data_IF_205991141183
#
_entry.id   IF_205991141183
#
_cell.length_a   1.000
_cell.length_b   1.000
_cell.length_c   1.000
_cell.angle_alpha   90.00
_cell.angle_beta   90.00
_cell.angle_gamma   90.00
#
_symmetry.space_group_name_H-M   'P 1'
#
loop_
_entity.id
_entity.type
_entity.pdbx_description
1 polymer ?
#
# COMPACT_ATOMS: atom_id res chain seq x y z
N UNK A 1 -4.52 4.24 12.83
CA UNK A 1 -4.65 5.33 12.97
C UNK A 1 -2.95 6.43 13.16
N UNK A 2 -2.36 5.93 13.48
CA UNK A 2 -0.53 6.25 13.16
C UNK A 2 -0.23 6.94 12.03
N UNK A 3 -0.65 5.85 10.78
CA UNK A 3 -0.63 6.54 9.62
C UNK A 3 -1.11 7.80 9.16
N UNK A 4 -2.02 8.47 9.95
CA UNK A 4 -2.53 9.67 9.66
C UNK A 4 -1.95 10.52 10.19
N UNK A 5 -1.26 10.27 11.59
CA UNK A 5 -0.43 11.07 12.45
C UNK A 5 0.41 11.12 11.83
N UNK A 6 1.45 10.65 11.68
CA UNK A 6 2.41 10.61 10.61
C UNK A 6 2.53 11.70 9.68
N UNK A 7 1.56 11.59 8.82
CA UNK A 7 0.93 12.57 7.14
C UNK A 7 1.04 14.36 8.29
N UNK A 8 0.39 14.20 9.57
CA UNK A 8 -0.02 15.45 10.22
C UNK A 8 1.06 15.84 10.35
N UNK A 9 1.67 14.99 10.94
CA UNK A 9 3.32 15.28 11.91
C UNK A 9 3.96 16.11 10.87
N UNK A 10 4.17 15.53 10.05
CA UNK A 10 5.43 15.92 8.56
C UNK A 10 5.07 17.03 8.25
N UNK A 11 3.41 17.09 7.68
CA UNK A 11 3.09 18.36 7.47
C UNK A 11 2.75 19.52 8.13
N UNK A 12 3.16 19.41 9.41
CA UNK A 12 3.57 20.39 10.46
C UNK A 12 4.56 21.15 10.01
N UNK A 13 5.29 19.87 9.91
CA UNK A 13 7.31 20.22 9.75
C UNK A 13 7.30 20.77 8.35
N UNK A 14 6.44 20.96 7.33
CA UNK A 14 6.85 21.49 5.90
C UNK A 14 6.17 20.76 4.99
N UNK A 15 6.65 19.83 5.26
CA UNK A 15 6.71 18.41 4.12
C UNK A 15 4.91 18.26 3.75
N UNK A 16 4.60 19.11 2.86
CA UNK A 16 3.09 19.69 2.15
C UNK A 16 3.15 19.26 1.08
N UNK A 17 3.85 18.33 0.06
CA UNK A 17 4.05 17.62 -1.26
C UNK A 17 4.15 16.00 -0.76
N UNK A 18 3.25 15.42 -1.77
CA UNK A 18 3.32 13.45 -1.62
C UNK A 18 3.42 13.39 -2.92
N UNK A 19 4.25 12.24 -2.67
CA UNK A 19 4.61 11.32 -3.69
C UNK A 19 3.83 9.94 -4.10
N UNK A 20 2.76 9.74 -4.35
CA UNK A 20 1.75 8.64 -3.95
C UNK A 20 2.32 7.57 -5.40
N UNK A 21 2.45 6.54 -5.12
CA UNK A 21 3.04 4.97 -5.63
C UNK A 21 2.50 4.01 -5.96
N UNK A 22 1.69 3.66 -6.76
CA UNK A 22 0.91 2.88 -7.10
C UNK A 22 2.04 1.54 -7.54
N UNK A 23 1.73 0.34 -7.21
CA UNK A 23 2.53 -0.90 -7.92
C UNK A 23 1.61 -1.96 -8.43
N UNK A 24 2.07 -1.99 -9.95
CA UNK A 24 0.99 -2.35 -10.66
C UNK A 24 0.88 -4.27 -10.75
N UNK A 25 -0.05 -5.17 -9.84
CA UNK A 25 -0.03 -6.30 -9.93
C UNK A 25 1.22 -6.77 -8.61
N UNK A 26 1.43 -6.54 -7.53
CA UNK A 26 2.71 -6.11 -7.10
C UNK A 26 2.83 -7.78 -6.25
N UNK A 27 1.60 -8.86 -6.27
CA UNK A 27 1.75 -9.57 -5.24
C UNK A 27 1.84 -10.37 -6.83
N UNK A 28 1.67 -10.67 -7.72
CA UNK A 28 1.69 -11.09 -8.87
C UNK A 28 3.44 -10.71 -9.58
N UNK A 29 4.27 -10.04 -9.13
CA UNK A 29 5.34 -9.63 -9.75
C UNK A 29 6.91 -9.57 -8.75
N UNK A 30 6.32 -10.19 -7.31
CA UNK A 30 7.04 -10.72 -6.68
C UNK A 30 8.33 -11.48 -7.09
N UNK A 31 9.51 -11.04 -7.50
CA UNK A 31 11.45 -11.65 -7.72
C UNK A 31 11.48 -12.76 -6.42
N UNK A 32 11.35 -14.28 -6.94
CA UNK A 32 11.58 -15.32 -6.03
C UNK A 32 12.83 -15.15 -5.42
N UNK A 33 13.82 -14.81 -6.17
CA UNK A 33 15.34 -14.82 -5.98
C UNK A 33 15.56 -13.74 -4.84
N UNK A 34 15.27 -12.76 -5.63
CA UNK A 34 15.90 -11.34 -4.60
C UNK A 34 14.61 -11.57 -2.98
N UNK A 35 13.88 -11.97 -2.95
CA UNK A 35 13.09 -12.16 -1.82
C UNK A 35 14.07 -13.26 -1.07
N UNK A 36 14.60 -14.27 -1.44
CA UNK A 36 14.90 -15.67 -1.15
C UNK A 36 16.53 -14.71 -0.30
N UNK A 37 17.07 -13.72 -1.43
CA UNK A 37 18.43 -13.04 -0.77
C UNK A 37 18.22 -12.51 0.42
N UNK A 38 17.21 -11.74 0.26
CA UNK A 38 16.47 -10.65 1.53
C UNK A 38 16.51 -11.77 2.67
N UNK A 39 15.71 -12.52 2.64
CA UNK A 39 15.68 -13.35 3.78
C UNK A 39 16.62 -14.07 4.50
N UNK A 40 17.38 -14.50 3.53
CA UNK A 40 18.66 -15.19 3.98
C UNK A 40 19.59 -14.26 4.93
N UNK A 41 19.22 -12.73 5.04
CA UNK A 41 19.89 -12.10 5.70
C UNK A 41 20.16 -12.23 7.14
N UNK A 42 18.36 -13.45 7.08
CA UNK A 42 18.18 -13.02 8.66
C UNK A 42 18.07 -14.42 9.47
N UNK A 43 16.94 -15.11 8.49
CA UNK A 43 17.18 -16.61 8.32
C UNK A 43 18.00 -17.58 7.76
N UNK A 44 18.47 -18.22 8.74
CA UNK A 44 19.72 -18.51 8.66
C UNK A 44 19.51 -20.64 8.27
N UNK A 45 18.14 -21.10 8.42
CA UNK A 45 18.05 -22.39 8.79
C UNK A 45 17.41 -22.49 6.98
N UNK A 46 18.38 -23.26 6.15
CA UNK A 46 18.01 -23.85 5.21
C UNK A 46 16.61 -24.54 4.75
N UNK A 47 16.27 -25.64 5.59
CA UNK A 47 14.98 -25.86 5.84
C UNK A 47 13.76 -25.09 5.81
N UNK A 48 14.18 -23.65 6.43
CA UNK A 48 12.95 -22.51 6.45
C UNK A 48 12.94 -22.09 5.04
N UNK A 49 14.03 -21.83 4.31
CA UNK A 49 14.22 -20.84 3.17
C UNK A 49 13.66 -21.95 1.85
N UNK A 50 13.98 -23.51 2.10
CA UNK A 50 13.70 -24.41 1.56
C UNK A 50 12.00 -24.47 1.62
N UNK A 51 10.88 -24.08 2.30
CA UNK A 51 10.19 -24.40 3.01
C UNK A 51 9.25 -23.31 2.01
N UNK A 52 9.70 -21.79 2.29
CA UNK A 52 9.45 -20.90 1.39
C UNK A 52 9.32 -20.74 0.33
N UNK A 53 10.66 -21.15 -0.31
CA UNK A 53 10.26 -21.67 -1.73
C UNK A 53 9.78 -22.62 -2.58
N UNK A 54 9.56 -23.93 -1.74
CA UNK A 54 8.15 -24.50 -2.14
C UNK A 54 6.69 -23.93 -2.20
N UNK A 55 6.68 -22.87 -1.05
CA UNK A 55 5.54 -21.98 -1.12
C UNK A 55 5.58 -21.38 -2.12
N UNK A 56 6.09 -20.14 -2.72
CA UNK A 56 6.39 -19.95 -3.57
C UNK A 56 5.70 -20.19 -4.87
N UNK A 57 6.54 -21.48 -5.19
CA UNK A 57 6.55 -22.30 -6.38
C UNK A 57 5.13 -23.34 -6.42
N UNK A 58 4.36 -22.93 -5.59
CA UNK A 58 3.06 -23.85 -5.21
C UNK A 58 1.80 -23.90 -6.31
N UNK A 59 2.46 -22.80 -7.04
CA UNK A 59 1.58 -21.76 -8.14
C UNK A 59 -0.22 -21.48 -7.36
N UNK A 60 -0.73 -21.31 -8.47
CA UNK A 60 -2.06 -20.81 -8.36
C UNK A 60 -2.69 -21.63 -9.00
N UNK A 61 -3.95 -21.98 -8.36
CA UNK A 61 -5.18 -23.07 -8.71
C UNK A 61 -6.21 -22.11 -9.73
N UNK A 62 -5.96 -21.90 -10.75
CA UNK A 62 -7.32 -21.47 -11.92
C UNK A 62 -8.14 -22.73 -12.31
N UNK A 63 -9.55 -22.51 -12.22
CA UNK A 63 -10.21 -23.23 -12.95
C UNK A 63 -9.83 -24.90 -12.92
N UNK A 64 -9.07 -25.11 -11.72
CA UNK A 64 -8.98 -26.27 -11.36
C UNK A 64 -7.50 -27.27 -11.74
N UNK A 65 -7.08 -26.17 -12.37
CA UNK A 65 -5.72 -26.44 -12.92
C UNK A 65 -3.98 -25.51 -12.32
N UNK A 66 -2.95 -26.47 -11.82
CA UNK A 66 -2.49 -25.66 -11.18
C UNK A 66 -1.24 -25.23 -11.83
N UNK A 67 -1.52 -24.03 -11.92
CA UNK A 67 0.10 -23.08 -12.53
C UNK A 67 0.85 -22.81 -11.82
N UNK A 68 1.99 -23.06 -12.42
CA UNK A 68 3.30 -23.39 -11.32
C UNK A 68 4.06 -21.78 -12.13
N UNK A 69 4.25 -20.44 -10.90
CA UNK A 69 4.73 -19.59 -11.38
C UNK A 69 5.91 -19.52 -10.32
N UNK A 70 7.03 -18.75 -11.63
CA UNK A 70 8.07 -18.33 -11.76
C UNK A 70 8.63 -16.73 -10.68
N UNK A 71 7.59 -16.54 -10.51
CA UNK A 71 7.31 -14.63 -10.18
C UNK A 71 6.23 -14.87 -9.19
N UNK A 72 5.82 -14.23 -8.12
CA UNK A 72 4.79 -14.01 -7.14
C UNK A 72 4.27 -14.30 -6.44
N UNK A 73 3.59 -14.28 -5.79
CA UNK A 73 3.19 -14.74 -4.52
C UNK A 73 1.70 -15.73 -4.64
N UNK A 74 1.20 -16.38 -3.86
CA UNK A 74 -0.16 -17.31 -4.05
C UNK A 74 -1.03 -16.21 -3.39
N UNK A 75 -1.88 -15.54 -4.25
CA UNK A 75 -2.94 -14.93 -4.04
C UNK A 75 -4.33 -15.56 -2.82
N UNK A 76 -3.92 -15.24 -1.92
CA UNK A 76 -4.54 -15.25 -0.49
C UNK A 76 -4.05 -16.49 0.26
N UNK A 77 -2.85 -16.31 0.09
CA UNK A 77 -2.13 -17.81 0.66
C UNK A 77 -1.48 -16.42 2.48
N UNK A 78 -1.41 -17.09 3.20
CA UNK A 78 -1.33 -16.66 4.54
C UNK A 78 0.02 -16.22 4.68
N UNK A 79 0.86 -16.38 4.06
CA UNK A 79 2.29 -15.91 4.04
C UNK A 79 2.42 -15.01 3.24
N UNK A 80 1.87 -14.59 1.99
CA UNK A 80 1.89 -13.40 1.40
C UNK A 80 1.84 -12.68 1.66
N UNK A 81 1.08 -11.64 2.51
CA UNK A 81 1.12 -10.38 2.85
C UNK A 81 2.73 -10.42 4.02
N UNK A 82 3.20 -11.30 4.63
CA UNK A 82 4.07 -11.37 5.43
C UNK A 82 5.14 -10.96 4.67
N UNK A 83 5.74 -12.19 3.70
CA UNK A 83 6.90 -11.80 2.60
C UNK A 83 6.63 -10.65 1.66
N UNK A 84 5.74 -10.30 1.40
CA UNK A 84 5.44 -9.08 0.70
C UNK A 84 5.90 -7.52 1.41
N UNK A 85 5.47 -7.86 2.78
CA UNK A 85 6.08 -6.71 3.73
C UNK A 85 7.32 -6.94 3.65
N UNK A 86 8.22 -8.17 4.01
CA UNK A 86 9.54 -8.19 4.10
C UNK A 86 10.43 -7.53 2.59
N UNK A 87 9.41 -7.92 1.74
CA UNK A 87 10.04 -6.92 0.09
C UNK A 87 10.46 -5.64 0.02
N UNK A 88 9.26 -5.30 0.26
CA UNK A 88 9.42 -3.64 0.17
C UNK A 88 9.98 -2.85 1.52
N UNK A 89 9.88 -3.46 2.40
CA UNK A 89 11.31 -2.93 3.77
C UNK A 89 12.02 -2.51 3.24
N UNK A 90 12.95 -3.53 2.21
CA UNK A 90 13.99 -3.33 1.63
C UNK A 90 13.92 -1.13 0.93
N UNK A 91 12.74 -1.40 0.33
CA UNK A 91 12.34 0.25 0.14
C UNK A 91 12.51 1.24 0.92
N UNK A 92 11.35 0.41 2.71
CA UNK A 92 11.16 1.83 3.37
C UNK A 92 12.91 2.18 4.04
N UNK A 93 13.50 0.65 3.95
CA UNK A 93 15.05 1.45 4.87
C UNK A 93 15.76 1.91 4.03
N UNK A 94 15.90 2.22 2.96
CA UNK A 94 16.40 2.82 1.67
C UNK A 94 16.21 4.13 1.93
N UNK A 95 15.03 4.23 1.59
CA UNK A 95 13.98 5.85 2.04
C UNK A 95 14.62 6.73 3.35
N UNK A 96 14.50 5.71 3.98
CA UNK A 96 14.51 6.32 5.45
C UNK A 96 16.08 6.75 5.91
N UNK A 97 17.23 5.80 5.23
CA UNK A 97 18.62 5.65 5.32
C UNK A 97 19.46 7.55 4.63
N UNK A 98 17.44 7.76 3.52
CA UNK A 98 18.12 9.30 2.65
C UNK A 98 17.58 10.00 4.05
N UNK A 99 16.74 10.03 4.82
CA UNK A 99 15.97 11.20 5.30
C UNK A 99 15.14 11.21 4.59
N UNK A 100 14.45 10.47 3.72
CA UNK A 100 13.13 11.09 3.46
C UNK A 100 12.14 10.37 4.20
N UNK A 101 10.91 11.07 4.61
CA UNK A 101 9.60 10.17 5.19
C UNK A 101 9.36 9.38 4.25
N UNK A 102 8.84 8.70 4.30
CA UNK A 102 8.16 7.07 3.80
C UNK A 102 7.41 6.39 4.90
N UNK A 103 5.66 6.83 4.08
CA UNK A 103 4.56 6.10 4.66
C UNK A 103 3.87 4.93 3.96
N UNK A 104 4.40 4.10 4.65
CA UNK A 104 3.78 2.43 3.32
C UNK A 104 2.82 1.85 4.66
N UNK A 105 1.63 1.38 3.61
CA UNK A 105 0.88 0.24 4.03
C UNK A 105 0.12 -0.34 3.24
N UNK A 106 0.91 -1.74 3.25
CA UNK A 106 0.77 -2.94 2.25
C UNK A 106 1.77 -2.23 1.23
N UNK A 107 0.76 -2.03 -0.36
CA UNK A 107 1.57 -1.75 -1.13
C UNK A 107 1.15 0.09 -1.73
N UNK A 108 0.65 0.50 -0.59
CA UNK A 108 0.16 2.04 -0.67
C UNK A 108 1.38 2.37 -0.13
N UNK A 109 2.18 3.41 -1.14
CA UNK A 109 3.06 4.27 -0.16
C UNK A 109 3.18 5.55 -0.59
N UNK A 110 3.55 6.31 0.16
CA UNK A 110 3.29 7.61 0.09
C UNK A 110 5.09 8.23 0.92
N UNK A 111 5.88 9.11 -0.19
CA UNK A 111 7.14 9.84 0.53
C UNK A 111 6.53 10.87 0.24
N UNK A 112 7.37 12.09 1.16
CA UNK A 112 6.82 13.39 1.61
C UNK A 112 7.74 13.60 1.19
N UNK A 113 7.67 15.46 0.49
CA UNK A 113 8.71 16.81 0.03
C UNK A 113 8.13 18.03 0.65
N UNK A 114 9.24 18.79 0.97
CA UNK A 114 9.04 20.06 1.18
C UNK A 114 8.75 20.73 -0.07
N UNK A 115 9.36 20.19 -1.20
CA UNK A 115 8.74 21.56 -2.67
C UNK A 115 8.66 20.88 -3.59
N UNK A 116 7.76 21.04 -4.52
CA UNK A 116 7.63 20.49 -5.72
C UNK A 116 8.49 20.02 -6.82
N UNK A 117 9.68 20.68 -6.90
CA UNK A 117 11.09 20.08 -7.14
C UNK A 117 11.66 18.55 -6.88
N UNK A 118 11.58 19.28 -5.69
CA UNK A 118 11.64 17.79 -4.19
C UNK A 118 11.06 16.24 -4.71
N UNK A 119 9.40 17.08 -4.96
CA UNK A 119 8.91 15.52 -4.82
C UNK A 119 8.99 15.27 -6.43
N UNK A 120 9.13 15.76 -7.64
CA UNK A 120 9.19 15.38 -9.04
C UNK A 120 11.12 14.06 -8.77
N UNK A 121 11.71 14.53 -7.95
CA UNK A 121 13.29 14.52 -7.98
C UNK A 121 13.08 12.45 -6.79
N UNK A 122 12.08 12.77 -6.40
CA UNK A 122 11.91 11.21 -5.37
C UNK A 122 10.66 10.75 -6.14
N UNK A 123 9.53 11.07 -6.79
CA UNK A 123 9.04 9.92 -7.91
C UNK A 123 10.18 9.29 -8.78
N UNK A 124 10.68 10.47 -9.65
CA UNK A 124 12.23 9.47 -10.31
C UNK A 124 12.85 8.49 -9.74
N UNK A 125 13.28 8.79 -8.57
CA UNK A 125 14.45 8.03 -8.07
C UNK A 125 13.73 6.83 -6.99
N UNK A 126 12.53 7.15 -6.95
CA UNK A 126 11.76 5.91 -5.93
C UNK A 126 11.44 5.32 -7.02
N UNK A 127 10.60 5.17 -8.39
CA UNK A 127 10.38 4.75 -9.61
C UNK A 127 11.54 3.63 -10.14
N UNK A 128 12.62 4.47 -9.97
CA UNK A 128 14.18 3.53 -10.50
C UNK A 128 14.67 2.64 -9.37
N UNK A 129 14.45 3.26 -8.49
CA UNK A 129 14.80 1.86 -7.25
C UNK A 129 14.13 0.99 -7.17
N UNK A 130 12.72 1.24 -7.03
CA UNK A 130 11.73 -0.43 -7.40
C UNK A 130 11.57 -1.01 -8.88
N UNK A 131 12.05 -0.74 -10.08
CA UNK A 131 12.15 -1.20 -11.09
C UNK A 131 13.34 -1.79 -11.60
N UNK A 132 14.49 -0.98 -11.55
CA UNK A 132 15.83 -1.08 -11.10
C UNK A 132 16.11 -2.54 -10.42
N UNK A 133 15.97 -2.39 -8.87
CA UNK A 133 16.55 -2.90 -7.15
C UNK A 133 15.41 -4.25 -7.48
N UNK A 134 14.24 -3.42 -6.73
CA UNK A 134 13.41 -4.42 -6.77
C UNK A 134 12.34 -5.14 -7.77
N UNK A 135 12.81 -4.84 -8.81
CA UNK A 135 11.97 -5.40 -10.23
C UNK A 135 11.13 -5.44 -10.14
N UNK A 136 10.15 -4.79 -9.90
CA UNK A 136 8.51 -4.53 -9.22
C UNK A 136 8.26 -3.40 -10.19
N UNK A 137 7.07 -3.17 -10.81
CA UNK A 137 6.51 -2.52 -11.93
C UNK A 137 5.55 -1.03 -11.30
N UNK A 138 6.25 -0.13 -11.83
CA UNK A 138 5.21 1.07 -10.98
C UNK A 138 4.51 1.54 -11.92
N UNK A 139 2.73 1.26 -11.56
CA UNK A 139 1.59 2.23 -12.70
C UNK A 139 2.21 3.71 -12.88
N UNK A 140 2.96 4.08 -14.15
CA UNK A 140 3.14 5.10 -14.55
C UNK A 140 1.76 6.08 -14.38
N UNK A 141 0.98 6.17 -14.44
CA UNK A 141 -0.74 6.46 -14.67
C UNK A 141 -1.19 7.03 -13.64
N UNK A 142 -0.94 6.14 -12.66
CA UNK A 142 -1.61 6.43 -11.03
C UNK A 142 -0.17 7.03 -10.36
N UNK A 143 0.61 6.48 -10.10
CA UNK A 143 2.25 7.37 -9.55
C UNK A 143 2.08 8.58 -9.63
N UNK A 144 1.98 9.74 -8.68
CA UNK A 144 2.25 10.46 -9.10
C UNK A 144 2.57 11.61 -8.23
N UNK A 145 3.06 12.91 -8.12
CA UNK A 145 3.30 14.05 -7.29
C UNK A 145 1.90 14.99 -6.83
N UNK A 146 1.89 15.26 -5.99
CA UNK A 146 0.49 15.69 -4.95
C UNK A 146 0.60 16.49 -4.33
N UNK A 147 -0.20 17.56 -3.60
CA UNK A 147 -0.38 18.41 -2.29
C UNK A 147 -1.01 17.73 -1.23
N UNK A 148 -0.38 17.66 -0.38
CA UNK A 148 -1.00 17.20 0.89
C UNK A 148 -1.77 17.08 1.28
N UNK A 149 -2.32 18.66 0.94
CA UNK A 149 -3.94 19.28 1.21
C UNK A 149 -4.78 19.23 -0.20
N UNK A 150 -4.71 18.74 -1.13
CA UNK A 150 -5.82 18.93 -2.42
C UNK A 150 -6.67 17.63 -1.80
N UNK A 151 -7.42 18.33 -1.35
CA UNK A 151 -8.93 17.47 -0.41
C UNK A 151 -9.29 16.32 -1.78
N UNK A 152 -9.48 16.81 -2.89
CA UNK A 152 -10.09 16.26 -4.22
C UNK A 152 -8.88 15.08 -4.59
N UNK A 153 -7.70 15.31 -4.56
CA UNK A 153 -6.70 14.38 -5.63
C UNK A 153 -5.75 13.79 -3.95
N UNK A 154 -5.67 13.98 -3.17
CA UNK A 154 -4.80 13.42 -2.37
C UNK A 154 -5.76 12.68 -1.14
N UNK A 155 -5.59 11.17 -1.82
CA UNK A 155 -6.03 9.88 -0.72
C UNK A 155 -5.23 9.17 0.15
N UNK A 156 -4.81 8.99 1.49
CA UNK A 156 -4.15 8.01 1.58
C UNK A 156 -5.47 6.74 2.67
N UNK A 157 -5.14 6.12 2.64
CA UNK A 157 -6.14 5.02 3.14
C UNK A 157 -7.65 5.26 3.42
N UNK A 158 -8.22 6.17 2.51
CA UNK A 158 -9.95 6.33 2.63
C UNK A 158 -9.66 8.14 3.37
N UNK A 159 -8.85 8.51 4.04
CA UNK A 159 -9.01 9.99 4.58
C UNK A 159 -8.11 10.92 3.35
N UNK A 160 -8.27 12.24 3.63
CA UNK A 160 -7.57 13.65 2.98
C UNK A 160 -7.19 14.43 4.23
N UNK A 161 -6.63 15.51 3.90
CA UNK A 161 -5.70 16.39 4.68
C UNK A 161 -6.35 17.61 4.02
N UNK A 162 -6.42 18.51 5.72
CA UNK A 162 -6.77 20.42 4.31
C UNK A 162 -6.02 20.88 5.63
N UNK A 163 -5.67 22.27 5.23
CA UNK A 163 -5.30 23.53 6.15
C UNK A 163 -6.39 24.24 6.35
N UNK A 164 -6.55 24.53 7.80
CA UNK A 164 -7.26 25.67 8.56
C UNK A 164 -6.38 26.97 9.02
N UNK A 165 -7.23 28.11 9.51
CA UNK A 165 -6.60 28.86 10.49
C UNK A 165 -6.44 28.49 11.94
N UNK A 166 -6.74 27.20 12.14
CA UNK A 166 -6.77 26.31 13.14
C UNK A 166 -5.38 25.35 13.37
N UNK A 167 -5.02 24.96 12.01
CA UNK A 167 -4.23 24.00 11.72
C UNK A 167 -4.52 23.08 10.80
N UNK A 168 -3.98 22.02 10.73
CA UNK A 168 -4.54 20.55 9.99
C UNK A 168 -5.22 19.74 10.20
N UNK A 169 -6.09 19.49 9.48
CA UNK A 169 -7.34 18.64 10.15
C UNK A 169 -6.84 17.28 9.33
N UNK A 170 -7.85 16.52 9.22
CA UNK A 170 -8.05 15.03 8.73
C UNK A 170 -9.83 14.38 8.51
N UNK A 171 -9.58 14.56 7.24
CA UNK A 171 -11.42 13.93 7.14
C UNK A 171 -11.60 12.77 6.02
N UNK A 172 -12.35 11.77 5.83
CA UNK A 172 -12.69 10.91 5.07
C UNK A 172 -13.10 11.55 4.03
N UNK A 173 -12.27 10.68 2.87
CA UNK A 173 -12.27 11.36 1.27
C UNK A 173 -13.80 11.20 0.56
N UNK A 174 -14.45 12.10 0.01
CA UNK A 174 -15.44 12.03 -0.42
C UNK A 174 -15.57 10.56 -1.29
N UNK A 175 -14.81 9.94 -1.75
CA UNK A 175 -15.00 9.03 -2.41
C UNK A 175 -15.58 7.66 -1.38
N UNK A 176 -14.42 7.65 -0.20
CA UNK A 176 -14.69 6.91 0.88
C UNK A 176 -16.27 6.63 1.33
N UNK A 177 -16.58 8.14 1.87
CA UNK A 177 -17.86 8.46 2.45
C UNK A 177 -19.14 7.99 1.53
N UNK A 178 -18.77 8.33 0.24
CA UNK A 178 -19.86 7.86 -1.10
C UNK A 178 -19.79 6.15 -0.98
N UNK A 179 -19.21 5.68 -0.50
CA UNK A 179 -18.84 3.71 -0.65
C UNK A 179 -19.30 3.92 0.74
N UNK A 180 -19.13 4.06 1.60
CA UNK A 180 -19.99 3.89 3.20
C UNK A 180 -21.44 4.21 2.74
N UNK A 181 -21.70 5.54 2.23
CA UNK A 181 -23.47 6.06 2.63
C UNK A 181 -23.58 4.65 1.35
N UNK A 182 -23.63 4.19 0.28
CA UNK A 182 -24.51 2.93 -0.62
C UNK A 182 -24.09 1.96 -0.12
N UNK A 183 -23.10 1.36 0.90
CA UNK A 183 -23.14 0.43 1.83
C UNK A 183 -24.10 0.37 2.69
N UNK A 184 -24.37 1.26 3.45
CA UNK A 184 -25.48 1.47 4.63
C UNK A 184 -26.70 1.45 4.14
N UNK A 185 -27.24 2.40 2.50
CA UNK A 185 -28.35 2.05 1.85
C UNK A 185 -28.85 0.53 1.48
N UNK A 186 -27.58 0.18 0.89
CA UNK A 186 -27.45 -1.72 0.46
C UNK A 186 -28.46 -2.22 2.12
N UNK A 187 -27.83 -2.23 2.65
CA UNK A 187 -27.85 -3.09 4.28
C UNK A 187 -29.30 -2.62 4.60
N UNK A 188 -29.39 -1.35 4.78
CA UNK A 188 -31.22 -0.57 5.33
C UNK A 188 -31.93 -0.52 4.24
N UNK A 189 -32.27 -1.28 3.11
CA UNK A 189 -33.28 -1.14 2.31
C UNK A 189 -34.56 -1.68 2.41
N UNK A 190 -35.50 -1.18 2.70
CA UNK A 190 -36.62 -1.27 2.89
C UNK A 190 -37.10 -2.87 2.26
N UNK A 191 -36.67 -3.21 1.32
CA UNK A 191 -36.98 -4.39 0.01
C UNK A 191 -36.32 -5.58 0.98
N UNK A 192 -35.75 -5.28 1.52
CA UNK A 192 -34.62 -6.41 2.26
C UNK A 192 -35.76 -7.03 3.74
N UNK A 193 -35.84 -8.00 3.24
CA UNK A 193 -36.97 -8.86 4.36
C UNK A 193 -35.99 -9.51 5.15
N UNK A 194 -36.08 -9.44 6.57
CA UNK A 194 -35.49 -9.56 7.94
C UNK A 194 -35.60 -8.52 8.73
N UNK A 195 -35.09 -9.42 10.46
CA UNK A 195 -35.22 -8.98 11.45
C UNK A 195 -33.98 -7.82 11.56
N UNK A 196 -34.51 -6.36 12.10
CA UNK A 196 -33.58 -5.18 12.55
C UNK A 196 -32.43 -5.47 13.33
N UNK A 197 -32.21 -6.74 14.19
CA UNK A 197 -31.31 -7.66 15.27
C UNK A 197 -30.50 -7.69 13.85
N UNK A 198 -31.23 -8.33 13.39
CA UNK A 198 -29.70 -9.03 11.53
C UNK A 198 -29.49 -7.88 10.92
N UNK A 199 -29.78 -6.90 10.96
CA UNK A 199 -29.44 -6.00 10.12
C UNK A 199 -28.39 -4.89 11.38
N UNK A 200 -28.81 -4.86 12.15
CA UNK A 200 -27.94 -4.57 12.81
C UNK A 200 -26.46 -4.46 13.56
N UNK A 201 -26.47 -6.28 13.52
CA UNK A 201 -25.04 -7.06 14.03
C UNK A 201 -24.38 -6.91 12.34
N UNK A 202 -24.73 -6.54 11.11
CA UNK A 202 -24.40 -7.05 9.92
C UNK A 202 -23.77 -5.41 10.06
N UNK A 203 -24.25 -4.23 10.68
CA UNK A 203 -24.09 -2.44 10.06
C UNK A 203 -22.56 -2.27 11.64
N UNK A 204 -22.32 -3.30 12.62
CA UNK A 204 -21.48 -3.24 13.15
C UNK A 204 -20.41 -3.60 12.97
#
# INVERSE_FOLDING_TARGET
DVYKRQIEEYAEQGYTKAVVLDLSKYFDTLNHELLVNILRRDVKDERVIQMIKRYLRSGVMENGVVIKTEEGSPQGGNLSPLLANVYLNEFDQEFNKRGVPCIRYADDIVLLAKSERASERLLESSTKYLEGILKLKVNREKSRTVSVFAIRNFKYLGFCFGKSGKGIYVRVHGKSWKKAKEKLRKLTSRSRCGSIVKTMERIK
#
